data_IF_722203720590
#
_entry.id   IF_722203720590
#
_cell.length_a   1.000
_cell.length_b   1.000
_cell.length_c   1.000
_cell.angle_alpha   90.00
_cell.angle_beta   90.00
_cell.angle_gamma   90.00
#
_symmetry.space_group_name_H-M   'P 1'
#
loop_
_entity.id
_entity.type
_entity.pdbx_description
1 polymer ?
#
# COMPACT_ATOMS: atom_id res chain seq x y z
N UNK A 1 42.59 3.24 -1.31
CA UNK A 1 41.58 2.90 -1.98
C UNK A 1 41.14 1.59 -2.01
N UNK A 2 40.15 1.05 -0.85
CA UNK A 2 40.35 -0.43 -0.58
C UNK A 2 39.31 -1.42 -1.36
N UNK A 3 39.98 -2.23 -1.98
CA UNK A 3 39.19 -2.76 -3.31
C UNK A 3 37.78 -4.07 -2.61
N UNK A 4 36.57 -3.75 -2.99
CA UNK A 4 35.51 -4.54 -2.49
C UNK A 4 35.57 -5.67 -3.00
N UNK A 5 35.87 -6.91 -2.40
CA UNK A 5 35.44 -8.03 -2.74
C UNK A 5 34.25 -8.74 -2.99
N UNK A 6 33.61 -9.39 -3.97
CA UNK A 6 32.34 -9.78 -4.28
C UNK A 6 31.96 -10.37 -3.21
N UNK A 7 30.80 -10.44 -2.60
CA UNK A 7 29.59 -11.01 -1.96
C UNK A 7 29.14 -12.51 -2.85
N UNK A 8 30.22 -13.58 -2.28
CA UNK A 8 29.29 -14.65 -3.05
C UNK A 8 27.78 -15.30 -2.23
N UNK A 9 27.34 -15.19 -3.52
CA UNK A 9 25.61 -16.01 -3.51
C UNK A 9 26.29 -17.11 -2.97
N UNK A 10 25.22 -17.44 -1.71
CA UNK A 10 24.75 -18.79 -0.82
C UNK A 10 24.07 -19.53 -1.51
N UNK A 11 24.75 -21.10 -2.29
CA UNK A 11 23.96 -21.85 -3.03
C UNK A 11 22.21 -22.22 -2.67
N UNK A 12 21.70 -22.19 -3.37
CA UNK A 12 19.93 -23.00 -2.95
C UNK A 12 19.89 -24.36 -3.15
N UNK A 13 20.02 -24.29 -1.58
CA UNK A 13 19.34 -26.03 -0.88
C UNK A 13 18.71 -26.66 -0.67
N UNK A 14 17.29 -25.97 -1.49
CA UNK A 14 16.34 -26.18 -1.81
C UNK A 14 15.87 -27.88 -2.61
N UNK A 15 14.95 -28.52 -1.97
CA UNK A 15 14.19 -29.67 -2.47
C UNK A 15 13.74 -29.47 -4.12
N UNK A 16 13.67 -30.58 -4.87
CA UNK A 16 13.00 -29.97 -6.28
C UNK A 16 11.32 -29.35 -5.95
N UNK A 17 10.73 -29.77 -4.91
CA UNK A 17 9.59 -28.96 -4.95
C UNK A 17 9.66 -28.06 -4.32
N UNK A 18 10.59 -27.73 -3.56
CA UNK A 18 10.52 -26.12 -2.97
C UNK A 18 11.34 -25.07 -3.95
N UNK A 19 11.81 -25.53 -4.82
CA UNK A 19 11.94 -24.86 -6.27
C UNK A 19 11.20 -24.98 -7.07
N UNK A 20 10.44 -25.72 -7.26
CA UNK A 20 9.28 -25.41 -8.30
C UNK A 20 8.31 -24.48 -7.56
N UNK A 21 7.96 -24.71 -6.45
CA UNK A 21 7.12 -23.73 -5.54
C UNK A 21 7.89 -22.27 -5.93
N UNK A 22 8.78 -21.47 -5.03
CA UNK A 22 9.52 -20.66 -5.05
C UNK A 22 9.28 -20.27 -7.04
N UNK A 23 9.50 -21.12 -7.97
CA UNK A 23 9.11 -20.71 -9.36
C UNK A 23 7.66 -20.10 -9.89
N UNK A 24 6.53 -21.05 -8.93
CA UNK A 24 5.16 -20.69 -9.55
C UNK A 24 5.30 -19.17 -9.18
N UNK A 25 5.24 -19.27 -7.26
CA UNK A 25 5.13 -18.07 -6.57
C UNK A 25 5.78 -16.98 -7.20
N UNK A 26 6.75 -16.79 -7.61
CA UNK A 26 7.56 -15.56 -8.59
C UNK A 26 6.70 -15.00 -9.89
N UNK A 27 6.22 -16.54 -10.15
CA UNK A 27 5.74 -15.84 -11.69
C UNK A 27 4.45 -15.71 -11.56
N UNK A 28 3.42 -16.17 -10.73
CA UNK A 28 1.95 -15.65 -10.08
C UNK A 28 2.05 -13.93 -9.47
N UNK A 29 3.26 -13.65 -8.69
CA UNK A 29 3.86 -12.48 -8.08
C UNK A 29 3.34 -11.59 -9.48
N UNK A 30 4.45 -12.10 -10.22
CA UNK A 30 4.25 -11.38 -11.50
C UNK A 30 3.08 -10.79 -12.32
N UNK A 31 2.69 -11.70 -12.60
CA UNK A 31 1.35 -11.87 -13.09
C UNK A 31 -0.05 -11.72 -12.28
N UNK A 32 0.39 -11.45 -11.37
CA UNK A 32 -0.81 -10.83 -10.59
C UNK A 32 -0.62 -9.09 -10.59
N UNK A 33 0.37 -8.92 -10.26
CA UNK A 33 0.85 -7.39 -10.17
C UNK A 33 0.40 -6.72 -11.99
N UNK A 34 1.00 -7.24 -12.47
CA UNK A 34 0.75 -6.93 -13.83
C UNK A 34 -0.90 -6.82 -14.92
N UNK A 35 -1.51 -8.02 -14.31
CA UNK A 35 -3.05 -8.33 -14.89
C UNK A 35 -4.27 -8.77 -14.15
N UNK A 36 -3.90 -8.52 -13.01
CA UNK A 36 -4.82 -8.50 -11.39
C UNK A 36 -4.96 -9.86 -11.65
N UNK A 37 -6.04 -10.55 -10.68
CA UNK A 37 -6.38 -11.55 -10.26
C UNK A 37 -7.18 -12.42 -11.04
N UNK A 38 -8.36 -12.26 -11.68
CA UNK A 38 -8.93 -12.67 -12.98
C UNK A 38 -8.08 -13.46 -14.16
N UNK A 39 -7.21 -12.64 -14.31
CA UNK A 39 -6.58 -12.40 -15.96
C UNK A 39 -5.39 -13.40 -15.59
N UNK A 40 -4.76 -13.72 -14.55
CA UNK A 40 -3.70 -14.20 -14.44
C UNK A 40 -4.02 -15.90 -14.19
N UNK A 41 -4.02 -16.37 -15.38
CA UNK A 41 -4.64 -18.34 -15.50
C UNK A 41 -3.48 -18.57 -14.97
N UNK A 42 -3.78 -20.02 -14.90
CA UNK A 42 -3.02 -20.98 -14.37
C UNK A 42 -2.09 -21.37 -15.16
N UNK A 43 -2.29 -21.63 -16.63
CA UNK A 43 -1.69 -21.87 -17.23
C UNK A 43 -0.32 -21.13 -18.10
N UNK A 44 -1.08 -19.75 -17.59
CA UNK A 44 0.30 -18.68 -18.14
C UNK A 44 1.24 -18.66 -17.04
N UNK A 45 1.00 -18.73 -15.66
CA UNK A 45 1.60 -18.77 -14.43
C UNK A 45 2.75 -20.22 -14.61
N UNK A 46 1.97 -20.88 -15.09
CA UNK A 46 2.70 -22.46 -15.34
C UNK A 46 3.42 -22.55 -16.24
N UNK A 47 3.38 -21.58 -17.39
CA UNK A 47 4.11 -21.51 -18.44
C UNK A 47 5.10 -20.29 -18.46
N UNK A 48 5.36 -19.62 -17.51
CA UNK A 48 6.28 -18.46 -17.26
C UNK A 48 7.28 -19.11 -16.31
N UNK A 49 6.68 -20.10 -15.06
CA UNK A 49 7.11 -20.96 -14.08
C UNK A 49 8.37 -21.98 -14.67
N UNK A 50 8.16 -22.47 -16.14
CA UNK A 50 8.26 -23.92 -16.47
C UNK A 50 8.10 -24.93 -15.98
N UNK A 51 6.70 -24.96 -15.32
CA UNK A 51 6.02 -25.97 -15.24
C UNK A 51 4.99 -26.49 -15.32
N UNK A 52 4.35 -27.58 -14.80
CA UNK A 52 2.98 -28.04 -16.03
C UNK A 52 1.62 -27.26 -14.61
N UNK A 53 0.30 -27.13 -15.44
CA UNK A 53 -0.71 -26.60 -15.02
C UNK A 53 -0.99 -27.91 -13.52
N UNK A 54 -0.83 -28.96 -13.48
CA UNK A 54 -1.20 -30.11 -12.56
C UNK A 54 -0.23 -30.13 -11.19
N UNK A 55 1.12 -29.71 -11.85
CA UNK A 55 2.07 -29.33 -10.91
C UNK A 55 1.70 -27.88 -9.92
N UNK A 56 0.61 -26.93 -10.52
CA UNK A 56 0.37 -25.69 -9.64
C UNK A 56 -1.01 -26.57 -9.19
N UNK A 57 -2.09 -27.05 -9.47
CA UNK A 57 -2.91 -27.53 -8.88
C UNK A 57 -2.37 -28.48 -7.17
N UNK A 58 -1.13 -29.00 -7.84
CA UNK A 58 -0.80 -30.51 -6.81
C UNK A 58 -0.26 -29.30 -5.45
N UNK A 59 0.41 -28.10 -5.69
CA UNK A 59 1.41 -27.84 -4.98
C UNK A 59 0.37 -26.51 -3.79
N UNK A 60 -0.83 -26.07 -4.73
CA UNK A 60 -1.47 -24.76 -4.21
C UNK A 60 -2.82 -25.01 -4.13
N UNK A 61 -3.33 -26.27 -4.47
CA UNK A 61 -4.93 -26.27 -4.62
C UNK A 61 -6.04 -25.69 -5.40
N UNK A 62 -5.87 -24.71 -5.52
CA UNK A 62 -6.58 -23.41 -6.25
C UNK A 62 -5.90 -22.39 -6.35
N UNK A 63 -6.14 -21.21 -7.29
CA UNK A 63 -5.72 -19.79 -7.29
C UNK A 63 -5.86 -19.62 -6.69
N UNK A 64 -7.06 -19.39 -5.42
CA UNK A 64 -6.93 -18.70 -3.99
C UNK A 64 -5.54 -19.41 -3.27
N UNK A 65 -5.50 -20.25 -3.24
CA UNK A 65 -4.71 -20.93 -2.13
C UNK A 65 -2.84 -20.34 -2.48
N UNK A 66 -3.19 -20.63 -4.07
CA UNK A 66 -1.71 -19.88 -4.93
C UNK A 66 -1.24 -18.31 -4.64
N UNK A 67 -2.70 -17.11 -4.32
CA UNK A 67 -2.66 -16.27 -4.27
C UNK A 67 -2.44 -16.10 -2.38
N UNK A 68 -2.70 -16.59 -1.57
CA UNK A 68 -2.30 -16.94 -0.44
C UNK A 68 -1.16 -16.87 -0.25
N UNK A 69 -0.52 -18.29 -1.04
CA UNK A 69 1.34 -18.16 -0.88
C UNK A 69 1.67 -16.86 -1.65
N UNK A 70 1.88 -16.39 -2.78
CA UNK A 70 2.26 -15.08 -3.12
C UNK A 70 2.12 -14.30 -1.91
N UNK A 71 1.15 -13.89 -1.32
CA UNK A 71 0.58 -12.81 0.02
C UNK A 71 1.66 -13.22 1.00
N UNK A 72 1.63 -14.58 1.27
CA UNK A 72 3.02 -15.00 2.19
C UNK A 72 3.80 -14.28 2.18
N UNK A 73 4.53 -15.09 0.77
CA UNK A 73 5.93 -15.02 0.28
C UNK A 73 6.47 -13.01 0.35
N UNK A 74 5.39 -12.70 0.12
CA UNK A 74 6.03 -10.96 0.31
C UNK A 74 5.60 -10.70 0.74
N UNK A 75 5.05 -10.75 2.19
CA UNK A 75 4.88 -10.44 3.32
C UNK A 75 6.54 -10.53 4.38
N UNK A 76 6.62 -11.87 3.99
CA UNK A 76 7.89 -12.76 4.53
C UNK A 76 8.94 -11.69 3.69
N UNK A 77 9.38 -11.37 2.89
CA UNK A 77 10.11 -10.41 1.80
C UNK A 77 10.21 -8.79 2.98
N UNK A 78 8.88 -8.60 2.82
CA UNK A 78 8.87 -7.55 3.77
C UNK A 78 9.18 -7.39 5.43
N UNK A 79 8.25 -8.37 6.17
CA UNK A 79 8.91 -7.96 7.37
C UNK A 79 10.66 -8.39 7.60
N UNK A 80 11.33 -9.24 7.05
CA UNK A 80 12.86 -9.38 6.71
C UNK A 80 13.57 -8.32 6.68
N UNK A 81 12.36 -7.21 5.95
CA UNK A 81 13.54 -6.38 5.58
C UNK A 81 13.30 -4.91 6.37
N UNK A 82 12.19 -5.32 7.00
CA UNK A 82 11.72 -4.07 8.64
C UNK A 82 12.32 -4.79 9.87
N UNK A 83 12.88 -6.21 10.00
CA UNK A 83 14.03 -6.55 11.24
C UNK A 83 14.66 -5.76 11.51
N UNK A 84 15.77 -5.28 10.58
CA UNK A 84 16.84 -4.43 10.70
C UNK A 84 16.50 -3.17 10.93
N UNK A 85 15.32 -2.51 10.66
CA UNK A 85 15.05 -1.13 11.10
C UNK A 85 14.76 -0.98 12.89
N UNK A 86 13.84 -2.08 13.44
CA UNK A 86 13.68 -2.55 14.32
C UNK A 86 15.07 -2.48 15.35
N UNK A 87 15.70 -3.70 15.43
CA UNK A 87 16.83 -4.12 15.60
C UNK A 87 18.05 -3.42 15.68
N UNK A 88 17.83 -2.06 15.38
CA UNK A 88 18.68 -0.82 15.35
C UNK A 88 19.08 -0.30 16.33
N UNK A 89 20.03 0.09 16.71
CA UNK A 89 20.44 1.19 17.94
C UNK A 89 20.22 2.82 17.99
N UNK A 90 19.26 2.68 17.49
CA UNK A 90 19.16 4.33 16.97
C UNK A 90 17.98 4.76 17.83
N UNK A 91 18.06 5.55 17.86
CA UNK A 91 16.80 6.32 18.82
C UNK A 91 15.34 6.16 18.08
N UNK A 92 14.31 5.79 19.24
CA UNK A 92 13.08 5.52 18.90
C UNK A 92 12.39 6.54 17.39
N UNK A 93 12.43 7.49 17.36
CA UNK A 93 11.72 8.61 16.30
C UNK A 93 12.72 8.23 15.04
N UNK A 94 13.84 7.84 15.33
CA UNK A 94 14.90 7.93 13.86
C UNK A 94 14.77 6.27 13.45
N UNK A 95 14.21 5.37 14.74
CA UNK A 95 13.64 4.31 13.77
C UNK A 95 11.91 3.93 13.44
N UNK A 96 11.39 5.14 13.84
CA UNK A 96 10.05 5.19 13.25
C UNK A 96 10.36 5.97 11.84
N UNK A 97 10.71 6.82 11.90
CA UNK A 97 11.38 7.45 10.59
C UNK A 97 12.28 6.85 9.42
N UNK A 98 12.48 6.14 10.02
CA UNK A 98 13.28 4.91 8.91
C UNK A 98 12.37 4.43 8.33
N UNK A 99 11.61 3.60 9.60
CA UNK A 99 10.10 3.04 8.64
C UNK A 99 9.80 3.27 7.94
N UNK A 100 9.07 4.80 8.14
CA UNK A 100 7.83 5.28 7.35
C UNK A 100 8.81 5.61 5.54
N UNK A 101 10.52 6.15 5.83
CA UNK A 101 10.73 6.32 4.56
C UNK A 101 11.36 5.04 4.09
N UNK A 102 11.27 3.64 4.48
CA UNK A 102 11.19 2.50 3.72
C UNK A 102 9.82 2.15 3.37
N UNK A 103 9.27 1.97 3.96
CA UNK A 103 7.77 1.86 3.83
C UNK A 103 7.38 2.41 2.79
N UNK A 104 6.98 3.62 2.81
CA UNK A 104 5.93 4.46 1.91
C UNK A 104 6.58 4.14 0.22
N UNK A 105 8.12 3.95 -0.48
CA UNK A 105 8.35 4.06 -1.23
C UNK A 105 8.77 2.79 -1.75
N UNK A 106 8.29 1.86 -0.73
CA UNK A 106 8.04 0.25 -1.30
C UNK A 106 7.06 -0.14 -1.33
N UNK A 107 5.65 0.75 -0.47
CA UNK A 107 4.52 0.15 -1.14
C UNK A 107 3.92 0.76 -2.17
N UNK A 108 4.55 2.14 -2.54
CA UNK A 108 4.45 2.58 -3.94
C UNK A 108 4.82 1.45 -5.47
N UNK A 109 5.93 0.97 -5.26
CA UNK A 109 6.45 0.50 -5.60
C UNK A 109 5.54 -1.06 -6.20
N UNK A 110 5.13 -1.76 -5.11
CA UNK A 110 4.11 -2.92 -5.29
C UNK A 110 2.63 -2.27 -5.21
N UNK A 111 2.31 -1.21 -5.67
CA UNK A 111 0.58 -0.81 -5.43
C UNK A 111 -0.05 -1.83 -6.58
N UNK A 112 0.13 -2.74 -7.40
CA UNK A 112 -0.68 -3.59 -8.34
C UNK A 112 -1.45 -5.03 -7.79
N UNK A 113 0.37 -4.80 -7.02
CA UNK A 113 0.22 -5.92 -6.12
C UNK A 113 -0.40 -6.09 -5.09
N UNK A 114 -0.64 -5.03 -4.52
CA UNK A 114 -1.15 -4.69 -2.68
C UNK A 114 -2.46 -4.21 -3.30
N UNK A 115 -3.20 -3.74 -4.62
CA UNK A 115 -4.36 -3.55 -5.14
C UNK A 115 -5.38 -4.92 -4.96
N UNK A 116 -4.30 -5.93 -5.34
CA UNK A 116 -5.18 -7.48 -5.83
C UNK A 116 -5.24 -7.56 -4.32
N UNK A 117 -4.31 -7.72 -3.66
CA UNK A 117 -4.49 -7.95 -1.79
C UNK A 117 -5.89 -7.79 -1.14
N UNK A 118 -5.91 -6.38 -1.35
CA UNK A 118 -6.84 -5.45 -0.57
C UNK A 118 -8.00 -5.46 -1.55
N UNK A 119 -8.16 -5.60 -3.09
CA UNK A 119 -9.68 -6.45 -3.23
C UNK A 119 -9.85 -7.84 -3.19
N UNK A 120 -9.34 -8.78 -3.29
CA UNK A 120 -9.66 -9.85 -2.73
C UNK A 120 -9.37 -10.27 -1.35
N UNK A 121 -8.82 -10.01 -0.36
CA UNK A 121 -9.16 -9.80 1.08
C UNK A 121 -10.09 -8.98 1.59
N UNK A 122 -10.24 -7.91 0.68
CA UNK A 122 -11.69 -7.59 1.12
C UNK A 122 -12.86 -7.56 0.59
N UNK A 123 -12.92 -8.84 -0.61
CA UNK A 123 -14.37 -9.32 -1.24
C UNK A 123 -14.22 -10.58 -0.58
N UNK A 124 -15.53 -11.23 -0.66
CA UNK A 124 -15.53 -12.24 -0.25
C UNK A 124 -15.65 -13.29 -0.76
N UNK A 125 -14.13 -13.58 -1.56
CA UNK A 125 -14.20 -14.58 -3.13
C UNK A 125 -13.84 -15.72 -2.37
N UNK A 126 -13.09 -15.85 -0.67
CA UNK A 126 -12.33 -17.33 -0.55
C UNK A 126 -11.95 -16.67 1.18
N UNK A 127 -12.64 -17.26 2.07
CA UNK A 127 -12.36 -17.17 3.22
C UNK A 127 -10.95 -17.50 4.30
N UNK A 128 -10.33 -18.43 3.21
CA UNK A 128 -8.81 -18.68 3.37
C UNK A 128 -7.73 -17.28 2.61
N UNK A 129 -8.68 -16.80 1.72
CA UNK A 129 -7.38 -14.91 1.47
C UNK A 129 -7.89 -14.22 2.38
N UNK A 130 -9.13 -14.19 2.82
CA UNK A 130 -9.45 -13.24 4.14
C UNK A 130 -8.47 -13.51 4.94
N UNK A 131 -8.48 -14.04 5.68
CA UNK A 131 -7.79 -15.00 6.69
C UNK A 131 -6.21 -14.70 6.50
N UNK A 132 -5.80 -15.14 5.26
CA UNK A 132 -4.52 -15.05 5.19
C UNK A 132 -4.12 -13.49 5.20
N UNK A 133 -5.00 -12.71 4.18
CA UNK A 133 -5.06 -10.95 4.16
C UNK A 133 -4.66 -10.03 5.73
N UNK A 134 -5.66 -10.44 6.20
CA UNK A 134 -5.82 -10.11 7.70
C UNK A 134 -4.70 -10.79 8.44
N UNK A 135 -3.68 -11.86 8.24
CA UNK A 135 -3.10 -12.67 9.13
C UNK A 135 -1.44 -11.80 9.02
N UNK A 136 -1.66 -11.46 7.77
CA UNK A 136 -0.63 -11.06 6.85
C UNK A 136 -0.28 -9.11 7.40
N UNK A 137 -1.51 -8.72 7.72
CA UNK A 137 -1.83 -6.97 8.28
C UNK A 137 -1.37 -7.52 9.44
N UNK A 138 -1.79 -8.14 10.39
CA UNK A 138 -1.43 -8.52 11.47
C UNK A 138 0.01 -8.29 12.01
N UNK A 139 0.49 -8.76 11.19
CA UNK A 139 2.17 -9.47 11.09
C UNK A 139 2.75 -8.23 11.06
N UNK A 140 2.54 -6.77 9.99
CA UNK A 140 3.55 -5.62 9.59
C UNK A 140 2.27 -4.51 10.78
N UNK A 141 1.27 -4.70 11.12
CA UNK A 141 0.82 -3.65 12.18
C UNK A 141 1.71 -3.43 13.68
N UNK A 142 1.61 -4.85 14.13
CA UNK A 142 2.62 -5.37 14.81
C UNK A 142 4.49 -4.63 14.90
N UNK A 143 4.81 -4.80 14.09
CA UNK A 143 6.26 -4.05 13.59
C UNK A 143 5.99 -2.10 13.98
N UNK A 144 4.72 -1.93 13.82
CA UNK A 144 4.23 -0.77 14.11
C UNK A 144 3.93 -0.47 15.15
N UNK A 145 3.12 -1.02 16.30
CA UNK A 145 3.06 -1.25 17.49
C UNK A 145 4.11 -0.86 18.41
N UNK A 146 4.95 -1.79 18.04
CA UNK A 146 5.96 -1.90 18.69
C UNK A 146 7.15 -0.51 18.79
N UNK A 147 7.18 0.02 17.65
CA UNK A 147 7.76 1.27 17.29
C UNK A 147 7.43 2.60 18.10
N UNK A 148 5.51 2.61 17.88
CA UNK A 148 5.04 3.25 18.79
C UNK A 148 5.44 2.96 20.47
N UNK A 149 5.34 2.02 20.40
CA UNK A 149 5.29 1.64 21.87
C UNK A 149 6.59 1.97 22.75
N UNK A 150 8.02 1.57 21.52
CA UNK A 150 9.15 2.49 22.27
C UNK A 150 9.01 3.53 22.64
N UNK A 151 8.37 4.87 21.71
CA UNK A 151 8.56 6.34 21.63
C UNK A 151 7.57 6.40 23.12
N UNK A 152 6.36 5.52 23.23
CA UNK A 152 5.73 5.86 24.52
C UNK A 152 6.51 5.71 25.57
N UNK A 153 7.32 4.27 25.74
CA UNK A 153 8.08 4.03 26.82
C UNK A 153 9.64 4.77 26.93
N UNK A 154 9.74 5.35 25.77
CA UNK A 154 10.97 6.45 26.54
C UNK A 154 10.81 7.99 26.29
N UNK A 155 9.13 8.36 26.72
CA UNK A 155 8.14 9.69 26.33
C UNK A 155 8.46 10.53 25.87
N UNK A 156 8.81 9.90 24.64
CA UNK A 156 8.69 11.13 23.30
C UNK A 156 7.09 11.03 22.77
N UNK A 157 6.71 10.04 22.79
CA UNK A 157 4.77 9.91 22.63
C UNK A 157 4.53 9.97 24.18
N UNK A 158 3.26 11.19 24.44
CA UNK A 158 2.19 11.09 25.53
C UNK A 158 2.11 9.67 26.32
N UNK A 159 1.59 9.04 27.17
CA UNK A 159 1.34 7.70 27.59
C UNK A 159 -0.14 7.83 27.48
N UNK A 160 -1.07 8.81 27.02
CA UNK A 160 -2.43 9.16 26.78
C UNK A 160 -2.70 8.72 25.42
N UNK A 161 -1.77 8.82 24.30
CA UNK A 161 -1.86 8.75 23.28
C UNK A 161 -2.13 7.13 22.66
N UNK A 162 -2.80 6.98 21.91
CA UNK A 162 -3.57 5.60 21.76
C UNK A 162 -2.71 4.73 20.50
N UNK A 163 -1.56 4.00 20.83
CA UNK A 163 -0.74 3.31 19.72
C UNK A 163 -1.66 3.01 18.41
N UNK A 164 -2.86 2.56 18.94
CA UNK A 164 -3.96 1.83 18.08
C UNK A 164 -4.13 3.64 17.00
N UNK A 165 -4.39 4.07 16.87
CA UNK A 165 -5.23 5.81 16.62
C UNK A 165 -3.47 6.37 15.79
N UNK A 166 -2.42 5.92 16.44
CA UNK A 166 -1.26 6.77 15.94
C UNK A 166 -1.09 5.72 14.89
N UNK A 167 -0.86 4.36 15.07
CA UNK A 167 -0.70 3.44 13.67
C UNK A 167 -1.62 3.52 12.51
N UNK A 168 -2.99 3.40 12.90
CA UNK A 168 -4.18 3.61 11.54
C UNK A 168 -4.11 4.87 10.93
N UNK A 169 -3.37 6.20 11.72
CA UNK A 169 -3.33 6.88 11.30
C UNK A 169 -1.98 7.59 10.44
N UNK A 170 -1.17 6.48 10.30
CA UNK A 170 -0.24 6.23 9.74
C UNK A 170 -0.12 5.62 8.55
N UNK A 171 -1.25 4.44 8.92
CA UNK A 171 -1.34 3.73 7.46
C UNK A 171 -2.08 4.16 6.40
N UNK A 172 -3.10 4.84 7.40
CA UNK A 172 -4.43 5.76 6.50
C UNK A 172 -4.29 6.50 5.61
N UNK A 173 -3.18 7.37 6.30
CA UNK A 173 -2.27 8.81 5.26
C UNK A 173 -1.97 8.37 4.00
N UNK A 174 -0.72 6.82 4.36
CA UNK A 174 -0.34 6.65 3.56
C UNK A 174 -0.79 5.82 2.40
N UNK A 175 -1.74 5.23 2.49
CA UNK A 175 -2.71 5.02 1.46
C UNK A 175 -3.26 5.63 0.83
N UNK A 176 -3.72 7.00 1.71
CA UNK A 176 -4.05 7.95 1.02
C UNK A 176 -3.78 8.66 -0.22
N UNK A 177 -2.24 9.33 0.09
CA UNK A 177 -1.12 9.38 -0.65
C UNK A 177 -0.70 8.77 -1.90
N UNK A 178 -0.66 7.57 -1.33
CA UNK A 178 -0.34 6.85 -2.46
C UNK A 178 -1.46 6.59 -3.40
N UNK A 179 -2.68 6.56 -3.38
CA UNK A 179 -4.00 6.24 -3.92
C UNK A 179 -3.65 7.67 -4.89
N UNK A 180 -3.87 8.70 -4.36
CA UNK A 180 -3.30 10.02 -4.89
C UNK A 180 -2.41 10.32 -6.24
N UNK A 181 -0.97 9.87 -5.62
CA UNK A 181 -0.20 9.69 -6.45
C UNK A 181 -0.15 8.97 -8.04
N UNK A 182 -0.65 7.57 -7.34
CA UNK A 182 -1.23 6.31 -8.80
C UNK A 182 -2.34 7.27 -9.66
N UNK A 183 -3.32 8.16 -8.87
CA UNK A 183 -4.39 8.75 -9.86
C UNK A 183 -3.84 10.37 -10.63
N UNK A 184 -2.91 10.61 -9.98
CA UNK A 184 -2.62 11.82 -10.83
C UNK A 184 -1.76 12.02 -11.39
N UNK A 185 -0.46 10.89 -11.37
CA UNK A 185 0.74 10.81 -12.10
C UNK A 185 1.79 12.32 -11.61
N UNK A 186 1.61 12.81 -10.68
CA UNK A 186 2.43 13.77 -10.11
C UNK A 186 3.52 13.39 -9.86
N UNK A 187 5.13 13.64 -9.83
CA UNK A 187 5.82 13.15 -8.92
C UNK A 187 5.92 13.35 -7.51
N UNK A 188 5.73 12.80 -6.90
CA UNK A 188 5.59 12.73 -4.90
C UNK A 188 6.90 12.44 -4.84
N UNK A 189 7.78 12.97 -3.91
CA UNK A 189 9.05 12.62 -3.24
C UNK A 189 8.37 12.04 -2.10
N UNK A 190 7.82 10.45 -1.93
CA UNK A 190 7.72 9.94 -1.06
C UNK A 190 8.45 9.73 0.14
N UNK A 191 9.56 9.83 0.10
CA UNK A 191 10.66 10.31 1.16
C UNK A 191 10.14 11.17 1.83
N UNK A 192 10.45 11.88 1.44
CA UNK A 192 9.99 13.21 1.91
C UNK A 192 8.65 13.38 2.51
N UNK A 193 7.56 12.97 1.79
CA UNK A 193 6.03 12.85 2.37
C UNK A 193 5.90 11.75 3.95
N UNK A 194 7.21 10.80 4.30
CA UNK A 194 6.80 10.02 4.74
C UNK A 194 7.73 10.82 6.17
N UNK A 195 8.65 11.74 6.16
CA UNK A 195 9.11 12.38 6.99
C UNK A 195 8.26 13.41 7.93
N UNK A 196 7.59 13.91 6.71
CA UNK A 196 5.54 15.32 6.79
C UNK A 196 5.03 14.17 7.95
N UNK A 197 4.45 12.95 7.10
CA UNK A 197 3.97 12.25 7.80
C UNK A 197 4.00 12.05 9.71
N UNK A 198 5.47 11.34 9.57
CA UNK A 198 6.25 11.20 10.68
C UNK A 198 5.82 12.60 11.80
N UNK A 199 6.08 13.60 10.94
CA UNK A 199 6.26 15.08 11.94
C UNK A 199 4.76 15.22 12.18
N UNK A 200 4.13 15.07 11.56
CA UNK A 200 2.46 15.63 11.35
C UNK A 200 1.73 14.68 12.46
N UNK A 201 2.67 12.90 12.99
CA UNK A 201 1.80 12.43 13.60
C UNK A 201 2.30 12.45 15.37
N UNK A 202 3.84 12.99 15.43
CA UNK A 202 4.73 13.45 16.65
C UNK A 202 4.28 14.52 17.34
N UNK A 203 4.46 15.65 16.18
CA UNK A 203 4.20 17.33 16.67
C UNK A 203 3.08 17.60 15.87
N UNK A 204 2.06 16.89 15.83
CA UNK A 204 1.24 17.61 15.05
C UNK A 204 1.20 18.53 14.08
N UNK A 205 0.09 18.86 13.60
CA UNK A 205 0.10 19.78 12.35
C UNK A 205 0.75 21.71 12.83
N UNK A 206 0.88 21.75 14.21
CA UNK A 206 1.01 23.06 15.30
C UNK A 206 0.01 23.69 14.71
N UNK A 207 -0.66 24.07 16.11
CA UNK A 207 -1.43 25.66 16.02
C UNK A 207 -0.02 26.69 16.15
N UNK A 208 0.23 27.14 15.30
CA UNK A 208 1.09 28.46 15.41
C UNK A 208 1.26 29.20 16.56
N UNK A 209 2.04 29.13 17.19
CA UNK A 209 1.73 29.64 18.81
C UNK A 209 1.02 30.97 19.03
N UNK A 210 0.64 31.90 17.74
CA UNK A 210 -0.50 32.78 18.36
C UNK A 210 -1.83 32.30 18.00
N UNK A 211 -2.03 31.83 17.16
CA UNK A 211 -3.22 31.06 16.80
C UNK A 211 -4.60 30.49 18.37
N UNK A 212 -3.64 30.48 19.34
CA UNK A 212 -4.31 30.12 20.63
C UNK A 212 -4.68 31.33 21.10
N UNK A 213 -4.75 32.66 20.96
CA UNK A 213 -5.91 33.83 21.28
C UNK A 213 -6.64 34.37 19.97
N UNK A 214 -6.78 33.53 19.34
CA UNK A 214 -8.62 33.95 17.84
C UNK A 214 -9.52 33.37 18.85
N UNK A 215 -10.40 34.11 19.18
CA UNK A 215 -11.71 33.64 19.45
C UNK A 215 -12.34 33.08 17.80
N UNK A 216 -12.33 31.71 17.84
CA UNK A 216 -12.84 31.07 16.60
C UNK A 216 -14.07 31.86 16.31
N UNK A 217 -14.25 32.44 15.04
CA UNK A 217 -15.89 33.18 13.96
C UNK A 217 -16.29 31.85 14.34
N UNK A 218 -17.45 31.18 14.84
CA UNK A 218 -18.11 30.46 13.92
C UNK A 218 -18.44 30.54 12.55
N UNK A 219 -17.26 29.95 11.83
CA UNK A 219 -17.75 29.83 9.96
C UNK A 219 -18.72 28.31 9.79
N UNK A 220 -19.82 29.35 10.22
CA UNK A 220 -21.04 28.01 9.51
C UNK A 220 -20.48 28.15 7.88
N UNK A 221 -19.83 26.48 7.57
CA UNK A 221 -19.74 26.95 6.02
C UNK A 221 -20.88 27.24 5.58
N UNK A 222 -20.35 28.12 4.47
CA UNK A 222 -21.50 28.60 3.49
C UNK A 222 -21.84 27.54 2.49
N UNK A 223 -23.35 27.66 2.87
CA UNK A 223 -24.22 26.45 2.00
C UNK A 223 -23.64 26.67 0.71
N UNK A 224 -23.28 25.65 -0.18
CA UNK A 224 -22.78 25.88 -1.55
C UNK A 224 -23.65 26.90 -2.01
N UNK A 225 -23.34 27.80 -2.79
CA UNK A 225 -24.32 28.40 -3.63
C UNK A 225 -25.05 27.77 -4.90
N UNK A 226 -26.77 27.27 -4.42
CA UNK A 226 -27.26 26.40 -4.95
C UNK A 226 -27.22 27.03 -6.98
N UNK A 227 -26.96 28.52 -6.48
CA UNK A 227 -27.27 29.38 -8.24
C UNK A 227 -26.07 29.18 -8.56
N UNK A 228 -24.81 29.13 -8.52
CA UNK A 228 -23.32 28.80 -8.93
C UNK A 228 -23.47 27.72 -9.77
N UNK A 229 -24.48 26.45 -8.59
CA UNK A 229 -24.14 24.99 -8.95
C UNK A 229 -25.28 24.68 -10.05
N UNK A 230 -26.27 25.44 -9.92
CA UNK A 230 -27.05 25.50 -11.18
C UNK A 230 -27.00 26.03 -12.55
N UNK A 231 -25.97 26.86 -12.15
CA UNK A 231 -25.55 27.71 -13.37
C UNK A 231 -24.55 27.35 -14.43
N UNK A 232 -23.89 26.20 -13.39
CA UNK A 232 -23.04 25.04 -13.91
C UNK A 232 -23.15 23.96 -14.34
N UNK A 233 -24.71 23.56 -14.09
CA UNK A 233 -25.46 22.36 -14.74
C UNK A 233 -26.23 22.30 -16.10
N UNK A 234 -26.25 23.80 -16.06
CA UNK A 234 -27.06 24.53 -17.62
C UNK A 234 -25.83 24.66 -18.40
N UNK A 235 -24.77 25.07 -17.93
CA UNK A 235 -23.89 25.12 -19.11
C UNK A 235 -23.20 23.75 -19.81
N UNK A 236 -23.51 22.96 -18.60
CA UNK A 236 -23.58 21.56 -19.00
C UNK A 236 -24.02 20.68 -19.91
N UNK A 237 -25.28 20.68 -19.64
CA UNK A 237 -26.45 20.51 -20.62
C UNK A 237 -26.69 21.36 -21.30
N UNK A 238 -26.17 22.44 -21.79
CA UNK A 238 -26.21 23.09 -23.36
C UNK A 238 -24.94 22.78 -24.03
N UNK A 239 -23.92 22.52 -23.46
CA UNK A 239 -23.00 21.85 -24.15
C UNK A 239 -23.03 20.29 -24.33
N UNK A 240 -23.89 19.20 -24.13
CA UNK A 240 -24.81 18.04 -24.53
C UNK A 240 -25.34 18.46 -25.34
N UNK A 241 -26.25 19.18 -25.32
CA UNK A 241 -27.34 19.33 -26.59
C UNK A 241 -26.64 20.05 -27.83
N UNK A 242 -25.32 20.57 -27.65
CA UNK A 242 -24.96 21.29 -28.96
C UNK A 242 -24.02 19.56 -29.55
N UNK A 243 -23.62 18.93 -28.65
CA UNK A 243 -23.04 17.50 -28.72
C UNK A 243 -23.77 16.40 -29.74
N UNK A 244 -24.74 16.73 -29.54
CA UNK A 244 -26.11 15.71 -29.75
C UNK A 244 -26.57 15.82 -31.30
N UNK A 245 -26.69 17.58 -31.58
CA UNK A 245 -27.33 18.16 -32.85
C UNK A 245 -26.25 18.13 -33.76
N UNK A 246 -24.85 17.70 -33.69
CA UNK A 246 -24.03 17.30 -34.92
C UNK A 246 -24.09 16.02 -35.10
N UNK A 247 -24.22 14.93 -34.90
CA UNK A 247 -24.17 13.90 -34.82
C UNK A 247 -25.78 13.40 -36.45
N UNK A 248 -26.77 14.38 -36.42
CA UNK A 248 -28.13 14.05 -36.99
C UNK A 248 -27.61 14.33 -38.50
N UNK A 249 -26.82 14.87 -39.51
CA UNK A 249 -26.84 15.41 -40.36
C UNK A 249 -26.74 14.05 -41.33
N UNK A 250 -27.54 13.72 -42.21
CA UNK A 250 -27.08 12.45 -43.14
C UNK A 250 -25.81 12.71 -44.40
N UNK A 251 -25.10 11.94 -44.48
CA UNK A 251 -24.34 12.40 -45.58
C UNK A 251 -24.66 12.59 -46.72
N UNK A 252 -24.23 13.15 -47.70
CA UNK A 252 -24.32 14.07 -49.08
C UNK A 252 -23.91 13.05 -50.04
#
# INVERSE_FOLDING_TARGET
>A
MPSASPVGRRPDTGTRGDRTRAAVVAAARDRFAAEGFERATGARIAADAGVSEPSIAFHFGSKAGLLVAVMQDYYDDLLQRMDAVIDSADAPLDRLRAFARWWMPHTAAHQPLMAVFGRQGRRTTSDEVVEAFRACNRRVTRVMDRLIDDLVHTGVLRPEVSTRVVRDAFFGTTEHLLLGHAATGRPTDLAAAADDVVDLLINGAGIAPDAGRSTRPTHTPDAPDLATMDAKLDRVLARLDELGTSQDRPPR
#
